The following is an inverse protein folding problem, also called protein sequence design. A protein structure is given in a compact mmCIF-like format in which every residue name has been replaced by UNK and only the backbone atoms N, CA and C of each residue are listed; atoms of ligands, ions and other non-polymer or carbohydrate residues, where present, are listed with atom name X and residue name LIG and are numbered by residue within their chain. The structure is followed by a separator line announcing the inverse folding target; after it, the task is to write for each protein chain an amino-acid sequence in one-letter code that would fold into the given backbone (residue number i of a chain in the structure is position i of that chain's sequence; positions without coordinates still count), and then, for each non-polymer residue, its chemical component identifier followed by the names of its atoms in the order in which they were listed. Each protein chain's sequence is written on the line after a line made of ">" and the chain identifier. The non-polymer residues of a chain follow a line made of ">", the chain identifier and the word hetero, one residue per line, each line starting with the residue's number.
data_IF_253056288204
#
_entry.id   IF_253056288204
#
_cell.length_a   1.000
_cell.length_b   1.000
_cell.length_c   1.000
_cell.angle_alpha   90.00
_cell.angle_beta   90.00
_cell.angle_gamma   90.00
#
_symmetry.space_group_name_H-M   'P 1'
#
loop_
_entity.id
_entity.type
_entity.pdbx_description
1 polymer ?
#
# COMPACT_ATOMS: atom_id res chain seq x y z
N UNK A 1 -12.19 -75.92 48.71
CA UNK A 1 -11.52 -76.19 46.82
C UNK A 1 -12.68 -74.80 46.32
N UNK A 2 -12.64 -73.70 46.12
CA UNK A 2 -11.52 -73.38 45.54
C UNK A 2 -12.13 -73.39 43.90
N UNK A 3 -12.66 -72.37 43.08
CA UNK A 3 -12.03 -71.23 41.78
C UNK A 3 -13.15 -70.28 41.77
N UNK A 4 -12.51 -69.08 41.64
CA UNK A 4 -13.00 -67.80 41.48
C UNK A 4 -11.98 -67.68 40.10
N UNK A 5 -12.58 -67.71 38.74
CA UNK A 5 -12.49 -67.32 37.51
C UNK A 5 -12.99 -65.85 37.28
N UNK A 6 -12.17 -64.63 37.10
CA UNK A 6 -12.05 -63.74 36.84
C UNK A 6 -12.49 -63.61 34.95
N UNK A 7 -13.57 -62.93 34.66
CA UNK A 7 -13.26 -62.44 33.49
C UNK A 7 -13.62 -60.77 32.93
N UNK A 8 -12.05 -60.95 32.29
CA UNK A 8 -11.71 -59.05 31.78
C UNK A 8 -12.24 -59.15 30.30
N UNK A 9 -13.40 -57.76 30.21
CA UNK A 9 -13.32 -57.53 28.86
C UNK A 9 -12.21 -57.11 28.20
N UNK A 10 -11.43 -57.84 27.18
CA UNK A 10 -10.80 -57.10 25.85
C UNK A 10 -11.69 -56.09 25.09
N UNK A 11 -11.51 -54.94 25.00
CA UNK A 11 -11.29 -54.10 23.58
C UNK A 11 -10.26 -53.20 23.19
N UNK A 12 -9.50 -53.96 22.61
CA UNK A 12 -7.99 -53.31 22.15
C UNK A 12 -8.51 -52.69 20.63
N UNK A 13 -8.70 -51.25 21.30
CA UNK A 13 -9.33 -50.54 19.78
C UNK A 13 -8.13 -49.70 19.70
N UNK A 14 -7.81 -49.63 18.53
CA UNK A 14 -6.31 -49.70 17.52
C UNK A 14 -6.51 -47.95 18.10
N UNK A 15 -4.72 -47.80 18.39
CA UNK A 15 -4.59 -45.96 18.88
C UNK A 15 -4.93 -45.06 17.15
N UNK A 16 -5.02 -45.80 16.27
CA UNK A 16 -5.02 -44.77 14.97
C UNK A 16 -6.54 -44.55 14.94
N UNK A 17 -7.46 -45.41 15.06
CA UNK A 17 -9.08 -45.43 15.09
C UNK A 17 -9.47 -44.70 16.48
N UNK A 18 -8.76 -44.49 17.75
CA UNK A 18 -8.99 -43.72 18.64
C UNK A 18 -8.50 -42.42 18.22
N UNK A 19 -7.68 -41.93 17.68
CA UNK A 19 -7.10 -40.59 16.77
C UNK A 19 -8.09 -40.19 16.01
N UNK A 20 -8.83 -40.85 15.16
CA UNK A 20 -9.99 -40.29 14.22
C UNK A 20 -10.90 -40.32 14.66
N UNK A 21 -11.51 -41.47 15.94
CA UNK A 21 -12.86 -41.05 16.67
C UNK A 21 -12.49 -39.53 17.30
N UNK A 22 -11.52 -39.70 17.96
CA UNK A 22 -11.16 -37.75 18.94
C UNK A 22 -10.97 -36.67 17.84
N UNK A 23 -10.45 -36.81 17.02
CA UNK A 23 -10.41 -35.41 15.89
C UNK A 23 -11.31 -35.45 15.38
N UNK A 24 -12.63 -36.45 14.77
CA UNK A 24 -13.99 -36.30 14.32
C UNK A 24 -14.82 -35.39 15.59
N UNK A 25 -15.08 -35.87 16.71
CA UNK A 25 -15.96 -35.32 17.99
C UNK A 25 -15.22 -33.64 17.97
N UNK A 26 -13.87 -33.65 17.97
CA UNK A 26 -13.36 -32.33 17.83
C UNK A 26 -13.99 -31.27 16.80
N UNK A 27 -13.81 -31.85 16.07
CA UNK A 27 -14.69 -30.92 14.74
C UNK A 27 -15.99 -30.72 15.06
N UNK A 28 -16.98 -31.62 14.90
CA UNK A 28 -18.12 -31.63 15.24
C UNK A 28 -18.57 -30.51 16.60
N UNK A 29 -17.85 -30.51 17.61
CA UNK A 29 -17.77 -29.74 18.92
C UNK A 29 -17.70 -28.44 18.57
N UNK A 30 -16.47 -28.37 17.68
CA UNK A 30 -16.20 -27.16 17.66
C UNK A 30 -17.12 -26.12 15.70
N UNK A 31 -18.11 -27.49 15.61
CA UNK A 31 -18.37 -26.96 14.13
C UNK A 31 -20.04 -26.22 15.12
N UNK A 32 -20.32 -27.08 16.04
CA UNK A 32 -21.52 -26.61 16.70
C UNK A 32 -20.93 -25.63 17.61
N UNK A 33 -19.95 -25.31 18.36
CA UNK A 33 -19.76 -23.83 19.10
C UNK A 33 -19.98 -22.87 18.12
N UNK A 34 -19.71 -22.96 16.79
CA UNK A 34 -19.36 -21.65 16.36
C UNK A 34 -20.99 -21.57 15.52
N UNK A 35 -21.47 -22.55 15.46
CA UNK A 35 -23.02 -22.29 14.73
C UNK A 35 -23.84 -21.74 16.29
N UNK A 36 -23.54 -21.94 17.41
CA UNK A 36 -24.60 -21.32 18.56
C UNK A 36 -24.02 -20.06 18.63
N UNK A 37 -22.68 -20.35 18.83
CA UNK A 37 -22.13 -18.38 18.40
C UNK A 37 -22.70 -17.47 17.61
N UNK A 38 -23.33 -17.74 16.58
CA UNK A 38 -23.21 -17.04 15.44
C UNK A 38 -24.73 -17.36 15.36
N UNK A 39 -26.12 -18.26 16.12
CA UNK A 39 -27.18 -18.10 16.47
C UNK A 39 -27.21 -16.83 17.34
N UNK A 40 -26.65 -17.05 18.87
CA UNK A 40 -26.24 -15.90 19.35
C UNK A 40 -26.14 -14.65 19.34
N UNK A 41 -25.04 -14.56 18.61
CA UNK A 41 -24.90 -12.76 17.99
C UNK A 41 -25.65 -12.66 17.19
N UNK A 42 -26.82 -13.37 16.18
CA UNK A 42 -27.82 -13.21 14.94
C UNK A 42 -28.93 -12.82 15.90
N UNK A 43 -29.32 -13.42 16.92
CA UNK A 43 -30.22 -13.44 18.17
C UNK A 43 -30.14 -11.99 19.08
N UNK A 44 -28.56 -11.94 19.27
CA UNK A 44 -28.11 -10.92 19.77
C UNK A 44 -28.55 -9.09 18.85
N UNK A 45 -27.82 -9.57 17.72
CA UNK A 45 -28.50 -8.46 16.88
C UNK A 45 -29.73 -7.73 16.60
N UNK A 46 -31.09 -9.17 16.43
CA UNK A 46 -32.42 -8.79 16.47
C UNK A 46 -32.32 -8.40 17.54
N UNK A 47 -32.63 -8.55 19.04
CA UNK A 47 -32.73 -7.74 20.20
C UNK A 47 -32.75 -6.25 19.91
N UNK A 48 -30.75 -6.48 19.14
CA UNK A 48 -30.02 -5.09 19.66
C UNK A 48 -30.57 -4.16 18.18
N UNK A 49 -32.17 -4.42 17.60
CA UNK A 49 -32.57 -3.83 16.65
C UNK A 49 -33.48 -3.49 17.10
N UNK A 50 -34.50 -4.43 17.80
CA UNK A 50 -35.81 -4.08 18.23
C UNK A 50 -36.11 -3.51 19.13
N UNK A 51 -35.36 -2.95 20.15
CA UNK A 51 -35.81 -1.62 21.00
C UNK A 51 -35.21 -0.15 21.05
N UNK A 52 -35.73 0.09 19.33
CA UNK A 52 -35.84 1.09 19.19
C UNK A 52 -37.81 1.76 19.80
N UNK A 53 -37.52 2.49 20.79
CA UNK A 53 -39.06 2.46 21.53
C UNK A 53 -40.04 2.42 20.80
N UNK A 54 -40.88 1.63 20.97
CA UNK A 54 -42.82 1.90 20.94
C UNK A 54 -42.56 3.04 21.63
N UNK A 55 -43.29 4.31 21.20
CA UNK A 55 -44.19 5.06 22.42
C UNK A 55 -45.56 5.12 21.74
N UNK A 56 -46.79 5.31 22.94
CA UNK A 56 -48.00 5.07 22.00
C UNK A 56 -48.34 6.34 21.19
N UNK A 57 -49.21 6.61 21.20
CA UNK A 57 -50.14 7.50 20.45
C UNK A 57 -50.50 8.73 21.11
N UNK A 58 -50.11 10.03 20.49
CA UNK A 58 -50.17 11.93 20.91
C UNK A 58 -48.66 11.98 21.13
N UNK A 59 -47.73 12.17 20.70
CA UNK A 59 -47.00 13.05 20.43
C UNK A 59 -45.98 13.45 19.22
N UNK A 60 -45.68 14.85 18.91
CA UNK A 60 -44.75 15.01 17.56
C UNK A 60 -43.74 14.83 17.50
N UNK A 61 -42.61 13.79 17.14
CA UNK A 61 -41.21 13.60 17.09
C UNK A 61 -40.61 14.99 16.85
N UNK A 62 -40.61 16.26 17.68
CA UNK A 62 -39.18 17.11 17.75
C UNK A 62 -37.82 16.54 17.99
N UNK A 63 -36.69 15.94 16.94
CA UNK A 63 -36.20 15.71 17.23
C UNK A 63 -34.93 16.39 17.94
N UNK A 64 -34.28 16.20 19.24
CA UNK A 64 -33.27 17.08 19.45
C UNK A 64 -31.71 17.19 18.66
N UNK A 65 -31.29 18.30 18.48
CA UNK A 65 -30.15 18.32 17.36
C UNK A 65 -28.91 17.74 18.47
N UNK A 66 -28.64 16.16 17.62
CA UNK A 66 -27.63 15.65 18.11
C UNK A 66 -26.15 16.48 17.40
N UNK A 67 -25.56 17.59 17.52
CA UNK A 67 -24.68 18.17 16.78
C UNK A 67 -23.68 16.92 17.27
N UNK A 68 -22.96 16.08 16.56
CA UNK A 68 -21.81 15.17 17.33
C UNK A 68 -20.63 16.30 16.76
N UNK A 69 -20.03 17.36 17.89
CA UNK A 69 -19.06 17.90 17.80
C UNK A 69 -18.01 16.99 18.37
N UNK A 70 -17.03 17.21 17.46
CA UNK A 70 -15.39 16.00 17.84
C UNK A 70 -14.72 17.42 18.23
N UNK A 71 -14.46 17.73 19.72
CA UNK A 71 -13.94 17.92 20.53
C UNK A 71 -13.03 16.62 20.66
N UNK A 72 -12.11 16.98 20.23
CA UNK A 72 -11.01 16.50 19.90
C UNK A 72 -9.52 16.99 19.99
N UNK A 73 -8.33 16.98 20.73
CA UNK A 73 -7.27 17.71 20.94
C UNK A 73 -5.97 16.77 19.33
N UNK A 74 -6.20 16.92 18.38
CA UNK A 74 -5.29 16.83 17.29
C UNK A 74 -4.74 15.74 17.16
N UNK A 75 -6.00 14.48 17.70
CA UNK A 75 -5.34 12.68 17.55
C UNK A 75 -6.68 12.61 16.91
N UNK A 76 -6.26 11.11 15.90
CA UNK A 76 -7.38 10.44 15.71
C UNK A 76 -7.71 9.23 16.47
N UNK A 77 -9.45 9.20 16.71
CA UNK A 77 -9.93 8.32 17.48
C UNK A 77 -9.81 6.54 16.07
N UNK A 78 -9.34 6.72 15.79
CA UNK A 78 -9.08 5.79 14.94
C UNK A 78 -8.08 4.44 15.21
N UNK A 79 -7.97 3.55 16.18
CA UNK A 79 -6.79 2.51 16.64
C UNK A 79 -5.80 2.50 15.78
N UNK A 80 -4.29 3.11 16.10
CA UNK A 80 -3.62 2.86 14.96
C UNK A 80 -2.48 1.70 15.98
N UNK A 81 -3.10 0.23 16.19
CA UNK A 81 -3.09 -0.80 16.41
C UNK A 81 -3.43 -1.89 15.83
N UNK A 82 -2.61 -2.86 14.89
CA UNK A 82 -1.43 -3.42 14.99
C UNK A 82 -0.14 -3.09 14.57
N UNK A 83 0.77 -2.50 14.62
CA UNK A 83 1.99 -3.04 13.89
C UNK A 83 2.93 -2.42 14.90
N UNK A 84 3.18 -2.55 16.35
CA UNK A 84 4.87 -2.29 16.96
C UNK A 84 5.11 -3.75 17.83
N UNK A 85 6.13 -4.39 17.18
CA UNK A 85 6.69 -5.25 17.35
C UNK A 85 7.57 -5.18 18.53
N UNK A 86 6.71 -6.06 19.72
CA UNK A 86 7.08 -6.10 20.84
C UNK A 86 8.11 -7.01 20.87
N UNK A 87 9.81 -6.41 21.02
CA UNK A 87 10.81 -7.16 21.65
C UNK A 87 10.29 -7.51 22.75
N UNK A 88 10.20 -9.22 22.78
CA UNK A 88 10.15 -9.92 24.07
C UNK A 88 11.43 -9.79 25.02
N UNK A 89 11.64 -8.78 25.91
CA UNK A 89 12.77 -8.86 26.87
C UNK A 89 12.28 -9.88 27.96
N UNK A 90 12.75 -10.82 27.82
CA UNK A 90 12.81 -12.12 28.21
C UNK A 90 13.49 -11.71 30.04
N UNK A 91 12.72 -10.96 30.99
CA UNK A 91 12.80 -10.88 32.86
C UNK A 91 12.96 -12.31 33.13
N UNK A 92 14.45 -12.47 33.29
CA UNK A 92 14.48 -13.58 34.31
C UNK A 92 14.44 -13.08 36.06
N UNK A 93 13.88 -13.89 36.86
CA UNK A 93 13.91 -13.38 38.51
C UNK A 93 15.37 -13.53 39.20
N UNK A 94 15.88 -12.57 39.65
CA UNK A 94 16.71 -12.30 40.56
C UNK A 94 17.60 -13.42 41.59
N UNK A 95 18.65 -13.34 41.48
CA UNK A 95 19.37 -13.39 42.92
C UNK A 95 20.79 -12.50 42.70
N UNK A 96 21.80 -12.14 43.25
CA UNK A 96 21.04 -11.31 44.98
C UNK A 96 22.42 -10.38 45.31
N UNK A 97 22.19 -9.59 46.17
CA UNK A 97 23.30 -8.75 47.04
C UNK A 97 24.18 -7.47 46.64
N UNK A 98 24.28 -6.66 46.83
CA UNK A 98 25.88 -5.49 47.14
C UNK A 98 25.58 -4.28 47.37
N UNK A 99 25.88 -4.01 48.20
CA UNK A 99 26.70 -2.19 47.95
C UNK A 99 26.46 -0.95 46.86
N UNK A 100 25.79 -0.33 47.13
CA UNK A 100 26.60 1.34 47.44
C UNK A 100 27.47 2.13 47.02
N UNK A 101 27.05 3.19 46.60
CA UNK A 101 28.01 4.63 46.29
C UNK A 101 29.10 4.67 45.14
N UNK A 102 28.76 6.39 44.80
CA UNK A 102 29.78 7.28 44.46
C UNK A 102 30.24 6.95 43.27
N UNK A 103 30.05 8.01 42.22
CA UNK A 103 30.73 9.46 41.59
C UNK A 103 32.11 9.32 41.05
N UNK A 104 32.22 10.41 40.06
CA UNK A 104 33.36 10.98 39.80
C UNK A 104 34.64 9.89 39.02
N UNK A 105 35.01 10.37 37.56
CA UNK A 105 36.26 10.36 37.23
C UNK A 105 36.57 10.70 35.89
N UNK A 106 37.71 10.97 35.59
CA UNK A 106 37.97 11.08 33.58
C UNK A 106 38.77 9.91 33.35
N UNK A 107 39.18 9.32 32.04
CA UNK A 107 40.81 9.71 31.73
C UNK A 107 41.31 8.26 31.76
N UNK A 108 41.26 8.04 29.94
CA UNK A 108 42.35 8.25 29.42
C UNK A 108 43.67 7.55 29.47
N UNK A 109 44.06 6.33 28.91
CA UNK A 109 45.07 5.62 27.76
C UNK A 109 45.21 4.54 27.48
N UNK A 110 45.74 4.03 25.98
CA UNK A 110 46.43 3.74 25.46
C UNK A 110 46.69 1.69 25.66
N UNK A 111 46.95 1.51 24.49
CA UNK A 111 47.49 0.00 23.84
C UNK A 111 47.03 -1.71 24.18
N UNK A 112 47.34 -2.44 23.56
CA UNK A 112 47.93 -2.29 21.94
C UNK A 112 47.54 -3.84 21.10
N UNK A 113 47.91 -3.98 20.41
CA UNK A 113 47.97 -4.90 19.09
C UNK A 113 48.34 -6.21 19.82
N UNK A 114 47.44 -7.51 19.07
CA UNK A 114 48.27 -8.40 18.84
C UNK A 114 47.24 -9.74 18.13
N UNK A 115 47.75 -9.86 16.67
CA UNK A 115 47.15 -11.15 15.95
C UNK A 115 47.59 -12.46 16.43
N UNK A 116 47.03 -13.64 16.16
CA UNK A 116 47.60 -14.93 15.17
C UNK A 116 46.67 -16.20 15.71
N UNK A 117 46.60 -16.98 14.05
CA UNK A 117 45.39 -17.76 13.56
C UNK A 117 46.44 -18.97 14.23
N UNK A 118 45.30 -20.04 14.24
CA UNK A 118 45.68 -21.49 14.27
C UNK A 118 44.48 -22.83 13.78
N UNK A 119 44.84 -23.33 12.68
CA UNK A 119 44.33 -24.71 12.18
C UNK A 119 45.41 -25.68 11.76
N UNK A 120 45.02 -26.83 11.37
CA UNK A 120 44.16 -27.32 10.83
C UNK A 120 43.77 -29.05 11.14
N UNK A 121 42.81 -29.81 10.02
CA UNK A 121 42.95 -31.18 9.76
C UNK A 121 41.36 -31.77 10.74
N UNK A 122 40.91 -32.94 9.84
CA UNK A 122 40.73 -33.16 8.55
C UNK A 122 39.62 -34.90 8.69
N UNK A 123 39.31 -35.52 7.33
CA UNK A 123 39.58 -36.61 7.06
C UNK A 123 38.26 -36.94 6.34
N UNK A 124 38.21 -37.72 5.09
CA UNK A 124 37.05 -38.51 4.02
C UNK A 124 37.78 -39.72 4.32
N UNK A 125 36.52 -40.82 4.00
CA UNK A 125 36.84 -42.17 2.86
C UNK A 125 35.93 -42.04 1.97
N UNK A 126 36.50 -42.79 0.86
CA UNK A 126 36.04 -42.63 -0.26
C UNK A 126 35.48 -44.38 -0.69
N UNK A 127 34.80 -44.87 -1.62
CA UNK A 127 35.19 -46.54 -2.35
C UNK A 127 34.56 -46.43 -3.52
N UNK A 128 34.87 -47.22 -4.19
CA UNK A 128 35.35 -47.33 -5.88
C UNK A 128 34.27 -49.01 -6.25
N UNK A 129 34.55 -49.28 -7.65
CA UNK A 129 34.97 -48.63 -8.42
C UNK A 129 33.90 -49.75 -10.15
N UNK A 130 33.89 -49.47 -11.12
CA UNK A 130 34.64 -50.28 -12.32
C UNK A 130 33.18 -50.93 -12.89
N UNK A 131 32.52 -50.81 -14.58
CA UNK A 131 33.79 -50.82 -15.68
C UNK A 131 33.06 -50.80 -16.81
N UNK A 132 33.73 -50.59 -17.81
CA UNK A 132 33.77 -50.41 -19.43
C UNK A 132 33.04 -49.27 -20.18
N UNK A 133 33.47 -49.28 -21.55
CA UNK A 133 33.88 -48.93 -22.58
C UNK A 133 32.71 -48.35 -23.55
N UNK A 134 32.67 -47.34 -24.39
CA UNK A 134 31.15 -47.11 -24.77
C UNK A 134 30.75 -47.03 -26.36
N UNK A 135 29.97 -46.42 -27.19
CA UNK A 135 30.00 -46.29 -28.09
C UNK A 135 29.11 -44.61 -28.36
N UNK A 136 30.17 -44.12 -29.59
CA UNK A 136 29.40 -42.71 -30.10
C UNK A 136 28.24 -42.28 -30.33
N UNK A 137 27.42 -41.30 -29.61
CA UNK A 137 26.62 -40.66 -29.99
C UNK A 137 26.58 -38.70 -29.63
N UNK A 138 25.97 -38.06 -30.49
CA UNK A 138 26.01 -36.56 -29.53
C UNK A 138 24.80 -36.27 -28.46
N UNK A 139 24.80 -35.88 -27.20
CA UNK A 139 24.20 -36.01 -26.41
C UNK A 139 23.46 -34.51 -26.69
N UNK A 140 22.17 -34.80 -27.25
CA UNK A 140 21.15 -33.65 -27.24
C UNK A 140 21.22 -33.21 -25.53
N UNK A 141 21.53 -31.49 -25.48
CA UNK A 141 21.36 -30.95 -24.27
C UNK A 141 20.13 -30.63 -24.02
N UNK A 142 18.51 -31.01 -24.09
CA UNK A 142 17.57 -31.07 -23.56
C UNK A 142 17.45 -30.68 -22.12
N UNK A 143 17.64 -29.25 -21.77
CA UNK A 143 17.88 -28.92 -20.41
C UNK A 143 16.51 -27.74 -20.40
N UNK A 144 15.31 -27.90 -19.81
CA UNK A 144 13.70 -27.05 -19.68
C UNK A 144 14.47 -26.10 -19.14
N UNK A 145 13.81 -25.22 -20.03
CA UNK A 145 13.34 -23.35 -19.47
C UNK A 145 11.63 -24.10 -18.89
N UNK A 146 11.81 -23.59 -17.25
CA UNK A 146 10.44 -23.90 -17.10
C UNK A 146 9.35 -22.81 -17.08
N UNK A 147 8.04 -23.03 -17.26
CA UNK A 147 7.16 -22.55 -17.67
C UNK A 147 6.02 -22.45 -18.71
N UNK A 148 5.84 -23.48 -19.12
CA UNK A 148 4.44 -23.44 -20.15
C UNK A 148 3.57 -22.92 -19.37
N UNK A 149 2.50 -22.16 -20.67
CA UNK A 149 1.51 -21.55 -20.19
C UNK A 149 0.54 -21.54 -21.67
N UNK A 150 0.33 -22.74 -21.46
CA UNK A 150 -0.62 -23.10 -22.76
C UNK A 150 -1.90 -21.90 -22.93
N UNK A 151 -2.27 -21.12 -23.55
CA UNK A 151 -3.66 -20.92 -24.48
C UNK A 151 -3.52 -20.59 -26.06
N UNK A 152 -5.09 -21.17 -26.65
CA UNK A 152 -4.78 -20.99 -28.08
C UNK A 152 -5.20 -19.58 -28.64
N UNK A 153 -4.18 -18.87 -29.12
CA UNK A 153 -4.99 -17.52 -29.92
C UNK A 153 -5.57 -18.20 -31.17
N UNK A 154 -6.71 -18.02 -31.53
CA UNK A 154 -7.40 -18.35 -32.78
C UNK A 154 -7.36 -17.14 -33.72
N UNK A 155 -6.85 -17.04 -34.54
CA UNK A 155 -6.19 -15.95 -35.70
C UNK A 155 -7.98 -15.25 -35.88
N UNK A 156 -7.88 -14.28 -36.87
CA UNK A 156 -8.71 -13.54 -37.71
C UNK A 156 -8.28 -12.16 -38.00
N UNK A 157 -7.85 -12.40 -39.30
CA UNK A 157 -7.40 -11.56 -40.64
C UNK A 157 -8.26 -10.56 -40.64
N UNK A 158 -7.82 -9.26 -41.20
CA UNK A 158 -7.94 -8.71 -42.40
C UNK A 158 -9.10 -8.41 -42.96
N UNK A 159 -10.20 -7.30 -42.94
CA UNK A 159 -10.65 -7.19 -44.44
C UNK A 159 -11.78 -6.41 -44.64
N UNK A 160 -12.09 -5.16 -45.26
CA UNK A 160 -13.09 -4.84 -46.20
C UNK A 160 -13.54 -3.55 -45.89
N UNK A 161 -13.53 -2.78 -46.95
CA UNK A 161 -13.69 -1.26 -47.34
C UNK A 161 -15.62 -1.30 -47.23
N UNK A 162 -16.50 -0.76 -46.85
CA UNK A 162 -17.62 0.09 -47.25
C UNK A 162 -17.55 2.08 -47.27
N UNK A 163 -18.68 2.68 -47.89
CA UNK A 163 -18.47 4.00 -48.02
C UNK A 163 -20.21 4.52 -47.41
N UNK A 164 -19.87 5.62 -47.30
CA UNK A 164 -20.92 6.55 -46.63
C UNK A 164 -22.39 6.65 -46.63
N UNK A 165 -23.20 7.74 -46.11
CA UNK A 165 -23.16 9.15 -46.27
C UNK A 165 -22.69 9.95 -44.64
N UNK A 166 -22.87 11.47 -44.86
CA UNK A 166 -22.71 12.33 -44.20
C UNK A 166 -24.08 12.98 -43.31
N UNK A 167 -23.60 12.84 -41.86
CA UNK A 167 -24.89 14.05 -41.63
C UNK A 167 -24.09 15.07 -41.11
N UNK A 168 -24.53 16.20 -41.19
CA UNK A 168 -23.87 17.50 -40.40
C UNK A 168 -23.45 17.79 -38.93
N UNK A 169 -22.38 18.35 -39.22
CA UNK A 169 -21.97 18.65 -37.98
C UNK A 169 -22.84 19.64 -37.32
N UNK A 170 -22.91 19.62 -36.03
CA UNK A 170 -23.03 20.76 -35.06
C UNK A 170 -22.82 21.22 -33.54
N UNK A 171 -21.89 21.76 -33.33
CA UNK A 171 -20.55 22.21 -32.19
C UNK A 171 -21.47 22.32 -30.71
N UNK A 172 -21.22 20.92 -30.26
CA UNK A 172 -21.16 20.37 -28.79
C UNK A 172 -20.00 20.76 -28.02
N UNK A 173 -19.85 21.07 -27.14
CA UNK A 173 -19.20 21.09 -25.89
C UNK A 173 -18.91 19.51 -25.97
N UNK A 174 -17.84 19.31 -25.52
CA UNK A 174 -17.32 17.79 -24.38
C UNK A 174 -17.17 18.36 -22.95
N UNK A 175 -18.41 18.47 -22.71
CA UNK A 175 -19.20 18.68 -20.95
C UNK A 175 -18.35 17.41 -20.42
N UNK A 176 -17.00 17.78 -20.26
CA UNK A 176 -16.31 16.09 -18.48
C UNK A 176 -17.57 16.50 -18.34
N UNK A 177 -18.01 14.94 -17.36
CA UNK A 177 -18.85 15.34 -16.21
C UNK A 177 -18.54 15.98 -15.10
N UNK A 178 -19.15 16.46 -14.61
CA UNK A 178 -19.53 17.60 -13.20
C UNK A 178 -18.95 16.37 -11.91
N UNK A 179 -18.09 16.40 -11.08
CA UNK A 179 -18.18 15.38 -10.33
C UNK A 179 -18.73 15.80 -8.99
N UNK A 180 -19.33 17.08 -8.99
CA UNK A 180 -19.90 17.44 -7.99
C UNK A 180 -19.92 18.55 -7.38
N UNK A 181 -20.65 19.36 -6.18
CA UNK A 181 -20.11 20.26 -5.23
C UNK A 181 -19.70 19.88 -3.96
N UNK A 182 -18.87 20.54 -3.11
CA UNK A 182 -18.67 20.16 -1.62
C UNK A 182 -19.41 21.59 -0.70
N UNK A 183 -20.47 21.16 -0.02
CA UNK A 183 -21.01 22.47 0.92
C UNK A 183 -20.07 22.56 2.10
N UNK A 184 -19.91 22.96 2.61
CA UNK A 184 -19.17 23.74 4.20
C UNK A 184 -19.46 24.58 4.44
N UNK A 185 -19.67 24.68 5.97
CA UNK A 185 -19.14 26.00 6.81
C UNK A 185 -17.86 26.50 7.61
N UNK A 186 -17.60 27.86 7.46
CA UNK A 186 -16.56 28.18 8.25
C UNK A 186 -16.94 29.16 9.42
N UNK A 187 -16.55 28.78 10.44
CA UNK A 187 -16.42 29.80 11.79
C UNK A 187 -15.44 29.76 12.84
N UNK A 188 -15.73 30.95 13.34
CA UNK A 188 -13.79 31.27 14.23
C UNK A 188 -14.07 31.13 15.81
N UNK A 189 -14.28 30.46 16.50
CA UNK A 189 -14.21 30.76 18.29
C UNK A 189 -13.12 31.21 19.06
N UNK A 190 -12.87 32.96 19.12
CA UNK A 190 -11.80 33.50 19.36
C UNK A 190 -11.93 33.62 20.78
N UNK A 191 -12.79 32.78 22.23
CA UNK A 191 -12.37 32.73 23.00
C UNK A 191 -11.47 31.54 23.04
N UNK A 192 -11.58 30.15 22.30
CA UNK A 192 -11.18 28.93 22.55
C UNK A 192 -9.81 29.08 21.17
N UNK A 193 -9.10 30.66 20.74
CA UNK A 193 -8.70 30.34 19.54
C UNK A 193 -8.57 29.00 18.47
N UNK A 194 -9.90 29.41 17.96
CA UNK A 194 -9.86 27.90 16.89
C UNK A 194 -11.00 28.24 15.93
N UNK A 195 -10.23 27.20 14.93
CA UNK A 195 -10.96 27.80 13.56
C UNK A 195 -11.93 26.38 13.72
N UNK A 196 -13.58 26.64 13.47
CA UNK A 196 -14.67 25.34 13.41
C UNK A 196 -14.79 25.51 11.97
N UNK A 197 -14.78 24.21 11.33
CA UNK A 197 -15.12 23.46 10.19
C UNK A 197 -16.53 22.75 10.00
N UNK A 198 -17.35 23.13 9.39
CA UNK A 198 -18.23 22.00 9.47
C UNK A 198 -18.43 21.70 7.96
N UNK A 199 -18.29 20.44 7.97
CA UNK A 199 -18.62 19.64 6.45
C UNK A 199 -20.05 19.25 6.78
N UNK A 200 -20.27 20.32 5.87
CA UNK A 200 -22.26 19.88 5.65
C UNK A 200 -22.54 18.67 4.72
N UNK A 201 -22.06 18.84 2.97
CA UNK A 201 -22.74 17.71 2.31
C UNK A 201 -22.51 17.73 0.67
N UNK A 202 -22.38 16.81 0.14
CA UNK A 202 -21.86 16.93 -0.76
C UNK A 202 -23.07 16.51 -2.06
N UNK A 203 -22.90 17.24 -3.23
CA UNK A 203 -24.58 16.99 -4.64
C UNK A 203 -23.57 16.61 -5.39
N UNK A 204 -24.29 15.75 -6.24
CA UNK A 204 -23.92 15.12 -7.90
C UNK A 204 -22.76 14.36 -7.69
N UNK A 205 -22.61 13.69 -6.74
CA UNK A 205 -21.13 12.79 -6.89
C UNK A 205 -20.91 11.86 -7.87
N UNK A 206 -20.76 11.35 -8.68
CA UNK A 206 -20.41 10.42 -9.28
C UNK A 206 -20.84 8.87 -9.07
N UNK A 207 -20.91 7.93 -9.64
CA UNK A 207 -21.13 6.52 -9.21
C UNK A 207 -20.10 6.00 -9.31
N UNK A 208 -19.20 5.50 -7.99
CA UNK A 208 -17.85 4.81 -8.71
C UNK A 208 -18.63 3.02 -8.88
N UNK A 209 -18.89 2.30 -7.72
CA UNK A 209 -19.42 1.28 -8.13
C UNK A 209 -21.07 0.93 -9.03
N UNK A 210 -20.40 1.20 -10.81
CA UNK A 210 -21.01 0.64 -11.70
C UNK A 210 -22.33 -0.60 -11.63
N UNK A 211 -21.79 -1.39 -10.78
CA UNK A 211 -22.76 -2.54 -10.61
C UNK A 211 -24.03 -1.97 -9.34
N UNK A 212 -23.71 -1.06 -8.63
CA UNK A 212 -24.39 -0.50 -7.60
C UNK A 212 -25.60 0.85 -8.07
N UNK A 213 -24.83 1.31 -8.89
CA UNK A 213 -25.29 2.49 -9.62
C UNK A 213 -24.69 3.46 -8.14
N UNK A 214 -24.11 3.27 -7.05
CA UNK A 214 -23.66 4.55 -6.36
C UNK A 214 -22.35 4.75 -6.00
N UNK A 215 -21.96 5.35 -4.94
CA UNK A 215 -20.69 4.93 -3.73
C UNK A 215 -20.66 5.41 -2.62
N UNK A 216 -19.84 5.15 -2.17
CA UNK A 216 -20.07 5.00 -0.46
C UNK A 216 -18.80 6.13 0.36
N UNK A 217 -19.56 7.34 -0.16
CA UNK A 217 -18.55 8.96 -0.04
C UNK A 217 -18.33 9.08 1.54
N UNK A 218 -16.98 9.28 1.55
CA UNK A 218 -16.73 10.24 2.82
C UNK A 218 -15.83 11.25 2.42
N UNK A 219 -15.01 12.66 3.00
CA UNK A 219 -14.12 13.51 2.99
C UNK A 219 -12.97 13.31 3.75
N UNK A 220 -11.89 13.31 3.63
CA UNK A 220 -10.12 13.78 4.28
C UNK A 220 -10.54 15.56 4.05
N UNK A 221 -10.34 15.86 5.21
CA UNK A 221 -9.72 17.41 5.42
C UNK A 221 -8.67 17.57 5.80
N UNK A 222 -7.59 18.92 5.25
CA UNK A 222 -5.84 19.31 5.54
C UNK A 222 -6.10 20.30 5.22
N UNK A 223 -5.39 21.39 6.40
CA UNK A 223 -5.64 22.15 6.63
C UNK A 223 -4.03 22.61 6.08
N UNK A 224 -4.08 23.78 4.74
CA UNK A 224 -2.63 23.73 4.13
C UNK A 224 -1.93 25.12 4.62
N UNK A 225 -0.46 25.53 4.41
CA UNK A 225 0.17 24.67 4.07
C UNK A 225 1.18 23.47 4.85
N UNK A 226 0.80 23.65 6.44
CA UNK A 226 1.42 22.98 7.32
C UNK A 226 0.64 21.51 7.72
N UNK A 227 -0.12 21.16 6.93
CA UNK A 227 -0.22 19.64 6.61
C UNK A 227 -0.62 18.39 8.09
N UNK A 228 -0.31 19.13 9.27
CA UNK A 228 -0.70 18.76 10.62
C UNK A 228 -2.03 18.56 10.98
N UNK A 229 -2.88 19.25 11.03
CA UNK A 229 -4.52 19.35 10.67
C UNK A 229 -5.05 18.29 9.78
N UNK A 230 -5.14 17.27 10.03
CA UNK A 230 -6.02 16.36 9.50
C UNK A 230 -7.08 15.75 10.19
N UNK A 231 -8.49 15.70 9.30
CA UNK A 231 -9.33 14.64 9.88
C UNK A 231 -10.25 14.42 8.74
N UNK A 232 -11.64 13.53 9.11
CA UNK A 232 -12.36 12.58 8.28
C UNK A 232 -13.08 12.23 8.83
N UNK A 233 -14.84 12.88 7.38
CA UNK A 233 -16.26 11.94 7.92
C UNK A 233 -16.02 10.78 8.57
N UNK A 234 -17.44 10.29 8.76
CA UNK A 234 -17.83 8.96 8.53
C UNK A 234 -18.31 8.85 7.10
N UNK A 235 -18.12 7.68 6.57
CA UNK A 235 -18.46 6.86 5.42
C UNK A 235 -20.35 6.95 5.44
N UNK A 236 -20.76 7.48 4.73
CA UNK A 236 -22.30 7.21 4.31
C UNK A 236 -22.01 6.65 3.10
N UNK A 237 -23.34 5.18 3.18
CA UNK A 237 -23.54 4.69 1.82
C UNK A 237 -24.61 4.44 1.04
N UNK A 238 -24.63 4.01 0.15
CA UNK A 238 -25.23 4.11 -0.71
C UNK A 238 -25.57 5.26 -1.17
N UNK A 239 -25.15 6.79 -1.33
CA UNK A 239 -25.27 7.91 -1.86
C UNK A 239 -24.42 8.81 -2.37
N UNK A 240 -24.98 9.31 -3.53
CA UNK A 240 -24.48 10.36 -4.35
C UNK A 240 -24.70 12.19 -3.75
N UNK A 241 -25.22 11.81 -2.85
CA UNK A 241 -25.85 13.61 -2.10
C UNK A 241 -25.52 13.19 -0.35
N UNK A 242 -24.04 12.96 -0.03
CA UNK A 242 -24.09 12.97 1.18
C UNK A 242 -23.97 14.08 2.15
N UNK A 243 -25.39 13.86 3.33
CA UNK A 243 -25.38 14.73 4.47
C UNK A 243 -24.52 14.83 5.33
N UNK A 244 -23.56 15.57 5.43
CA UNK A 244 -22.18 14.83 6.54
C UNK A 244 -22.69 15.29 7.84
N UNK A 245 -22.98 16.46 7.51
CA UNK A 245 -22.75 17.83 8.75
C UNK A 245 -22.06 17.16 10.19
N UNK A 246 -21.05 17.01 9.98
CA UNK A 246 -19.69 17.18 10.76
C UNK A 246 -19.13 18.56 11.00
N UNK A 247 -18.88 18.46 12.25
CA UNK A 247 -18.14 19.84 12.90
C UNK A 247 -16.63 19.49 13.03
N UNK A 248 -15.63 19.73 13.20
CA UNK A 248 -14.17 19.61 13.46
C UNK A 248 -13.51 20.87 14.16
N UNK A 249 -13.27 21.05 15.03
CA UNK A 249 -12.75 22.48 15.86
C UNK A 249 -11.17 22.22 15.88
N UNK A 250 -10.29 23.37 15.40
CA UNK A 250 -8.59 23.34 15.27
C UNK A 250 -8.41 24.10 15.57
N UNK A 251 -8.22 23.75 17.81
CA UNK A 251 -7.27 24.72 18.22
C UNK A 251 -6.08 25.46 17.78
N UNK A 252 -5.69 26.53 18.28
CA UNK A 252 -4.04 27.24 18.48
C UNK A 252 -3.89 27.62 16.70
N UNK A 253 -4.94 27.97 15.81
CA UNK A 253 -4.94 28.51 14.99
C UNK A 253 -5.19 29.77 14.93
N UNK A 254 -4.16 30.97 14.85
CA UNK A 254 -4.68 32.51 15.25
C UNK A 254 -5.35 32.92 13.95
N UNK A 255 -6.47 34.18 14.35
CA UNK A 255 -7.71 34.70 13.25
C UNK A 255 -6.53 35.22 12.09
N UNK A 256 -5.51 35.66 13.05
CA UNK A 256 -4.69 36.36 11.75
C UNK A 256 -4.13 35.98 10.77
N UNK A 257 -3.69 34.45 11.03
CA UNK A 257 -3.09 33.52 10.20
C UNK A 257 -3.82 32.79 9.07
N UNK A 258 -5.55 33.39 9.37
CA UNK A 258 -6.06 32.68 8.52
C UNK A 258 -6.18 32.78 7.00
N UNK A 259 -5.76 34.43 6.30
CA UNK A 259 -5.81 34.47 5.35
C UNK A 259 -4.63 33.85 4.25
N UNK A 260 -3.82 33.30 5.15
CA UNK A 260 -2.49 32.28 4.62
C UNK A 260 -3.00 30.74 4.52
N UNK A 261 -3.88 30.14 5.09
CA UNK A 261 -4.59 29.11 5.10
C UNK A 261 -5.38 28.50 4.18
N UNK A 262 -5.36 26.91 3.51
CA UNK A 262 -6.45 27.02 3.08
C UNK A 262 -6.61 25.71 3.35
N UNK A 263 -7.85 25.18 3.51
CA UNK A 263 -8.76 23.82 3.73
C UNK A 263 -8.83 23.16 2.12
N UNK A 264 -8.40 21.77 2.10
CA UNK A 264 -8.52 20.84 1.19
C UNK A 264 -8.73 19.65 1.59
N UNK A 265 -9.91 19.78 1.10
CA UNK A 265 -10.56 18.43 0.67
C UNK A 265 -10.52 17.55 -0.59
N UNK A 266 -10.56 15.85 0.60
CA UNK A 266 -10.56 15.00 -0.73
C UNK A 266 -11.85 14.16 -0.62
N UNK A 267 -12.42 14.10 -1.35
CA UNK A 267 -14.05 13.45 -1.55
C UNK A 267 -13.37 11.96 -2.30
N UNK A 268 -14.02 10.81 -1.46
CA UNK A 268 -13.74 9.51 -1.72
C UNK A 268 -14.72 8.18 -1.29
N UNK A 269 -14.68 7.37 -2.27
CA UNK A 269 -15.96 6.10 -1.90
C UNK A 269 -14.71 5.55 -1.46
N UNK A 270 -15.89 4.92 -0.42
CA UNK A 270 -14.77 3.47 0.68
C UNK A 270 -15.01 2.34 -0.33
N UNK A 271 -14.03 1.15 0.04
CA UNK A 271 -14.38 0.17 -0.96
C UNK A 271 -13.45 -0.86 0.78
N UNK A 272 -14.33 -2.40 0.61
CA UNK A 272 -14.21 -3.10 1.74
C UNK A 272 -13.09 -4.02 1.28
N UNK A 273 -12.84 -4.05 0.56
CA UNK A 273 -12.28 -5.31 -0.18
C UNK A 273 -10.94 -4.85 -0.67
N UNK A 274 -11.28 -3.47 -1.89
CA UNK A 274 -9.93 -2.78 -2.53
C UNK A 274 -9.59 -1.75 -1.49
N UNK A 275 -8.63 -1.05 -2.15
CA UNK A 275 -8.13 0.47 -1.52
C UNK A 275 -9.86 1.91 -2.11
N UNK A 276 -9.45 2.54 -1.35
CA UNK A 276 -10.83 4.19 -1.55
C UNK A 276 -10.59 4.38 -2.89
N UNK A 277 -11.61 4.84 -3.67
CA UNK A 277 -11.29 5.31 -4.77
C UNK A 277 -11.71 6.89 -5.06
N UNK A 278 -10.33 7.52 -5.49
CA UNK A 278 -10.45 9.00 -5.22
C UNK A 278 -12.21 9.70 -6.29
N UNK A 279 -12.50 10.29 -5.81
CA UNK A 279 -13.58 11.06 -7.03
C UNK A 279 -13.09 12.12 -7.24
N UNK A 280 -12.60 12.86 -6.25
CA UNK A 280 -12.19 14.42 -6.56
C UNK A 280 -11.74 15.36 -5.63
N UNK A 281 -11.41 16.69 -5.89
CA UNK A 281 -10.64 17.25 -4.86
C UNK A 281 -11.03 18.78 -4.52
N UNK A 282 -10.98 19.43 -3.31
CA UNK A 282 -11.64 21.01 -3.68
C UNK A 282 -10.63 21.36 -2.44
N UNK A 283 -10.34 22.72 -2.81
CA UNK A 283 -9.31 23.75 -2.29
C UNK A 283 -10.33 24.74 -2.09
N UNK A 284 -10.44 25.13 -0.71
CA UNK A 284 -10.54 26.72 -0.09
C UNK A 284 -9.90 27.30 0.52
N UNK A 285 -9.19 28.30 -0.56
CA UNK A 285 -8.54 29.25 0.59
C UNK A 285 -9.36 29.87 1.68
N UNK A 286 -8.71 30.55 2.77
CA UNK A 286 -9.42 31.40 3.65
C UNK A 286 -9.27 32.57 3.83
N UNK A 287 -8.40 33.07 2.44
CA UNK A 287 -8.57 34.78 2.18
C UNK A 287 -9.89 35.44 1.80
N UNK A 288 -10.25 36.39 2.58
CA UNK A 288 -11.46 36.61 1.84
C UNK A 288 -12.41 36.07 2.58
N UNK A 289 -12.53 34.96 3.81
CA UNK A 289 -13.78 34.58 4.16
C UNK A 289 -13.79 35.31 5.76
N UNK A 290 -14.41 35.58 6.23
CA UNK A 290 -14.62 36.66 7.26
C UNK A 290 -15.50 35.09 7.98
N UNK A 291 -15.08 34.73 8.86
CA UNK A 291 -15.86 33.46 9.70
C UNK A 291 -15.92 34.70 11.20
N UNK A 292 -15.91 35.84 11.31
CA UNK A 292 -15.91 36.34 12.63
C UNK A 292 -17.50 37.16 13.13
N UNK A 293 -18.28 37.04 12.21
CA UNK A 293 -19.68 37.17 12.23
C UNK A 293 -20.63 36.12 12.32
N UNK A 294 -20.22 34.84 12.11
CA UNK A 294 -21.08 33.64 12.06
C UNK A 294 -20.41 32.66 11.25
N UNK A 295 -21.30 31.26 10.97
CA UNK A 295 -20.99 30.64 9.83
C UNK A 295 -20.47 30.90 8.19
N UNK A 296 -19.47 31.19 7.81
CA UNK A 296 -19.98 31.85 6.64
C UNK A 296 -19.83 30.12 6.01
N UNK A 297 -21.07 30.04 4.80
CA UNK A 297 -21.82 29.43 3.78
C UNK A 297 -20.45 29.18 2.79
N UNK A 298 -19.78 28.07 2.64
CA UNK A 298 -19.43 28.12 1.28
C UNK A 298 -19.49 26.72 0.00
N UNK A 299 -19.77 26.98 -1.10
CA UNK A 299 -20.01 25.87 -1.88
C UNK A 299 -19.05 25.92 -2.96
N UNK A 300 -18.06 24.39 -2.64
CA UNK A 300 -17.01 24.85 -3.84
C UNK A 300 -17.03 23.00 -5.08
N UNK A 301 -16.72 23.76 -5.88
CA UNK A 301 -16.88 22.55 -6.94
C UNK A 301 -16.12 21.76 -6.87
N UNK A 302 -16.14 20.83 -7.33
CA UNK A 302 -14.74 19.16 -6.84
C UNK A 302 -14.57 18.89 -7.94
N UNK A 303 -13.25 19.13 -8.12
CA UNK A 303 -12.29 19.28 -9.57
C UNK A 303 -11.58 18.10 -9.22
N UNK A 304 -11.56 17.52 -10.57
CA UNK A 304 -10.66 15.78 -11.14
C UNK A 304 -9.42 15.98 -10.35
N UNK A 305 -8.95 15.74 -9.28
CA UNK A 305 -7.65 15.31 -9.12
C UNK A 305 -6.84 15.35 -9.87
N UNK A 306 -5.81 16.57 -10.06
CA UNK A 306 -4.96 16.85 -11.29
C UNK A 306 -3.39 16.20 -10.90
N UNK A 307 -3.44 14.65 -11.37
CA UNK A 307 -1.73 14.59 -11.34
C UNK A 307 -0.79 14.67 -12.08
N UNK A 308 -0.69 15.61 -13.39
CA UNK A 308 -0.11 15.75 -13.96
C UNK A 308 1.05 16.53 -13.09
N UNK A 309 2.44 16.53 -13.30
CA UNK A 309 3.17 16.90 -13.13
C UNK A 309 4.56 17.35 -14.51
N UNK A 310 4.89 18.34 -14.32
CA UNK A 310 5.64 18.85 -15.66
C UNK A 310 7.11 18.03 -15.36
N UNK A 311 7.60 17.74 -14.13
CA UNK A 311 8.54 16.64 -13.88
C UNK A 311 8.35 15.41 -13.24
N UNK A 312 8.81 14.47 -13.31
CA UNK A 312 8.33 12.80 -12.78
C UNK A 312 9.67 12.77 -11.37
N UNK A 313 10.30 13.73 -11.95
CA UNK A 313 11.76 13.61 -10.99
C UNK A 313 13.10 12.78 -11.68
N UNK A 314 13.95 12.40 -10.68
CA UNK A 314 15.28 11.67 -11.43
C UNK A 314 15.62 10.53 -10.28
N UNK A 315 15.99 9.34 -11.26
CA UNK A 315 16.05 8.22 -10.61
C UNK A 315 17.56 7.95 -10.93
N UNK A 316 18.60 7.69 -10.06
CA UNK A 316 19.96 6.89 -10.40
C UNK A 316 19.69 5.39 -9.83
N UNK A 317 20.15 4.80 -10.96
CA UNK A 317 20.25 2.95 -10.74
C UNK A 317 21.90 2.96 -11.65
N UNK A 318 22.19 1.67 -11.36
CA UNK A 318 23.90 0.96 -10.97
C UNK A 318 23.45 -0.15 -11.76
N UNK A 319 23.71 -0.58 -12.79
CA UNK A 319 23.68 -2.02 -13.64
C UNK A 319 25.47 -2.63 -13.79
N UNK A 320 25.18 -3.95 -13.94
CA UNK A 320 26.60 -4.53 -13.87
C UNK A 320 26.39 -6.00 -14.22
N UNK A 321 27.21 -6.47 -15.80
CA UNK A 321 27.01 -7.66 -16.02
C UNK A 321 28.41 -8.43 -15.52
N UNK A 322 28.11 -9.92 -15.44
CA UNK A 322 29.37 -10.66 -15.35
C UNK A 322 28.87 -11.82 -16.58
N UNK A 323 29.65 -12.14 -17.44
CA UNK A 323 29.22 -13.09 -18.20
C UNK A 323 29.59 -14.06 -17.61
N UNK A 324 30.53 -14.48 -17.41
CA UNK A 324 31.28 -16.23 -16.53
C UNK A 324 30.02 -16.61 -15.86
N UNK A 325 29.54 -15.90 -14.87
CA UNK A 325 28.47 -16.25 -13.79
C UNK A 325 27.12 -16.12 -14.32
N UNK A 326 26.85 -15.41 -15.85
CA UNK A 326 25.80 -15.09 -16.48
C UNK A 326 24.96 -14.25 -15.50
N UNK A 327 25.27 -13.09 -14.72
CA UNK A 327 24.82 -12.37 -13.64
C UNK A 327 24.55 -10.85 -14.47
N UNK A 328 23.35 -10.77 -14.18
CA UNK A 328 23.08 -8.90 -13.56
C UNK A 328 22.76 -8.99 -12.55
N UNK A 329 23.45 -7.69 -12.30
CA UNK A 329 23.46 -6.73 -10.75
C UNK A 329 22.53 -5.44 -11.63
N UNK A 330 21.57 -5.50 -10.61
CA UNK A 330 21.00 -4.07 -10.93
C UNK A 330 20.54 -3.48 -9.55
N UNK A 331 21.04 -1.95 -9.09
CA UNK A 331 21.01 -1.61 -8.26
C UNK A 331 20.49 -0.44 -8.15
N UNK A 332 19.01 -0.22 -7.35
CA UNK A 332 18.25 1.10 -7.41
C UNK A 332 19.57 2.02 -6.40
N UNK A 333 19.65 3.14 -6.07
CA UNK A 333 20.33 3.79 -5.31
C UNK A 333 19.45 4.72 -4.53
N UNK A 334 19.20 5.62 -5.36
CA UNK A 334 18.21 6.98 -4.97
C UNK A 334 17.46 7.48 -6.00
N UNK A 335 16.36 8.60 -5.52
CA UNK A 335 15.99 9.20 -6.25
C UNK A 335 15.96 10.59 -6.03
N UNK A 336 15.67 11.88 -6.64
CA UNK A 336 15.56 13.44 -6.19
C UNK A 336 14.29 13.83 -7.04
N UNK A 337 13.84 15.08 -6.80
CA UNK A 337 12.92 15.99 -7.53
C UNK A 337 11.58 15.35 -7.56
N UNK A 338 11.27 14.32 -6.90
CA UNK A 338 9.87 13.01 -7.08
C UNK A 338 8.64 14.32 -6.78
N UNK A 339 7.76 14.52 -7.48
CA UNK A 339 6.55 15.36 -7.43
C UNK A 339 5.66 14.56 -5.92
N UNK A 340 5.04 15.22 -5.45
CA UNK A 340 4.18 15.63 -4.32
C UNK A 340 2.79 14.70 -4.58
N UNK A 341 3.12 13.35 -5.19
CA UNK A 341 1.82 12.50 -5.73
C UNK A 341 1.04 12.20 -4.39
N UNK A 342 0.72 12.33 -3.16
CA UNK A 342 0.32 12.30 -1.63
C UNK A 342 -0.66 12.85 -1.89
N UNK A 343 -2.13 12.46 -1.42
CA UNK A 343 -3.19 13.52 -1.49
C UNK A 343 -3.27 13.95 0.18
N UNK A 344 -2.09 13.93 1.01
CA UNK A 344 -2.22 15.18 2.16
C UNK A 344 -1.12 15.95 1.77
N UNK A 345 -0.46 16.42 0.63
CA UNK A 345 0.44 16.53 0.14
C UNK A 345 1.73 16.80 0.97
N UNK A 346 1.84 15.77 1.69
CA UNK A 346 3.13 15.34 2.41
C UNK A 346 4.25 14.91 1.38
N UNK A 347 5.87 15.06 2.02
CA UNK A 347 6.79 14.18 0.96
C UNK A 347 5.77 12.73 0.86
N UNK A 348 5.85 12.12 -0.36
CA UNK A 348 5.31 10.87 -0.92
C UNK A 348 6.05 10.17 0.05
N UNK A 349 5.78 8.04 -0.17
CA UNK A 349 6.36 7.41 0.12
C UNK A 349 6.95 5.92 -0.74
N UNK A 350 8.20 6.75 -1.68
CA UNK A 350 8.07 6.06 -2.42
C UNK A 350 8.98 4.75 -2.54
N UNK A 351 8.59 3.94 -3.47
CA UNK A 351 9.30 2.52 -3.91
C UNK A 351 9.56 2.24 -5.03
N UNK A 352 10.39 1.53 -5.44
CA UNK A 352 11.13 1.12 -6.62
C UNK A 352 10.57 -0.37 -7.00
N UNK A 353 9.54 -0.30 -7.93
CA UNK A 353 9.04 -1.84 -8.22
C UNK A 353 10.15 -2.05 -9.50
N UNK A 354 10.94 -3.30 -10.04
CA UNK A 354 11.86 -3.61 -10.24
C UNK A 354 11.51 -4.65 -11.34
N UNK A 355 11.30 -4.36 -12.32
CA UNK A 355 10.43 -5.45 -13.51
C UNK A 355 11.81 -5.72 -14.30
N UNK A 356 11.68 -7.62 -15.20
CA UNK A 356 12.70 -7.69 -16.11
C UNK A 356 12.11 -8.34 -16.96
N UNK A 357 12.13 -7.78 -18.49
CA UNK A 357 11.58 -8.66 -19.16
C UNK A 357 12.68 -9.16 -20.14
N UNK A 358 11.75 -10.84 -21.05
CA UNK A 358 12.64 -10.65 -22.41
C UNK A 358 12.03 -11.30 -23.44
N UNK A 359 12.00 -9.86 -24.60
CA UNK A 359 11.19 -9.20 -25.27
C UNK A 359 9.87 -8.54 -24.81
N UNK A 360 8.95 -9.18 -24.89
CA UNK A 360 7.82 -8.54 -24.57
C UNK A 360 7.41 -9.64 -23.14
N UNK A 361 7.78 -10.18 -22.29
CA UNK A 361 7.49 -11.70 -21.71
C UNK A 361 8.42 -10.51 -20.35
N UNK A 362 7.26 -10.23 -19.70
CA UNK A 362 8.10 -10.14 -17.45
C UNK A 362 8.64 -11.85 -17.54
N UNK A 363 9.70 -11.79 -16.95
CA UNK A 363 10.34 -13.07 -16.51
C UNK A 363 10.73 -12.85 -15.06
N UNK A 364 10.92 -12.12 -14.54
CA UNK A 364 10.88 -11.18 -13.40
C UNK A 364 10.56 -10.08 -12.39
N UNK A 365 10.49 -10.09 -11.47
CA UNK A 365 9.77 -8.77 -10.79
C UNK A 365 10.53 -9.03 -9.36
N UNK A 366 10.34 -7.58 -9.00
CA UNK A 366 10.98 -7.20 -7.24
C UNK A 366 10.63 -5.68 -6.85
N UNK A 367 11.06 -5.78 -5.75
CA UNK A 367 10.62 -4.22 -5.56
C UNK A 367 11.33 -3.97 -4.10
N UNK A 368 11.85 -2.23 -3.66
CA UNK A 368 12.34 -2.03 -2.89
C UNK A 368 11.56 -1.63 -1.53
N UNK A 369 11.97 -1.46 -0.61
CA UNK A 369 11.63 -1.14 0.45
C UNK A 369 11.07 0.19 0.17
N UNK A 370 9.93 0.40 0.94
CA UNK A 370 9.10 1.77 1.07
C UNK A 370 10.03 2.87 2.14
N UNK A 371 10.44 3.66 0.99
CA UNK A 371 11.37 4.93 2.04
C UNK A 371 10.14 6.15 2.69
N UNK A 372 9.77 6.11 3.56
CA UNK A 372 8.37 6.99 4.41
C UNK A 372 9.19 8.96 4.30
N UNK A 373 7.68 9.35 4.11
CA UNK A 373 8.02 10.48 4.25
C UNK A 373 9.22 11.80 3.08
N UNK A 374 9.19 11.01 1.99
CA UNK A 374 10.52 11.56 1.63
C UNK A 374 10.35 11.60 0.24
N UNK A 375 10.84 13.11 -0.81
CA UNK A 375 10.70 13.35 -2.07
C UNK A 375 12.32 12.79 -2.83
N UNK A 376 13.15 12.68 -2.10
CA UNK A 376 14.31 12.66 -2.58
C UNK A 376 15.06 11.12 -1.71
N UNK A 377 14.32 9.72 -2.15
CA UNK A 377 15.00 8.63 -1.47
C UNK A 377 16.11 8.15 -1.37
N UNK A 378 16.58 7.67 -0.35
CA UNK A 378 17.62 6.27 -0.74
C UNK A 378 18.07 4.81 -0.49
N UNK A 379 17.59 4.44 -1.29
CA UNK A 379 17.34 2.69 -1.61
C UNK A 379 18.32 2.02 -1.27
N UNK A 380 19.41 2.04 -2.18
CA UNK A 380 21.02 1.31 -1.76
C UNK A 380 20.45 -0.31 -1.81
N UNK A 381 19.43 -0.22 -2.64
CA UNK A 381 19.08 -2.17 -2.74
C UNK A 381 19.47 -2.78 -4.06
N UNK A 382 20.19 -4.05 -3.92
CA UNK A 382 20.61 -4.40 -5.06
C UNK A 382 19.57 -6.52 -5.42
N UNK A 383 19.55 -6.10 -6.87
CA UNK A 383 18.59 -7.34 -7.34
C UNK A 383 19.62 -7.94 -8.19
N UNK A 384 19.92 -8.77 -7.94
CA UNK A 384 20.79 -10.42 -8.76
C UNK A 384 19.63 -10.79 -9.86
N UNK A 385 19.93 -11.09 -10.82
CA UNK A 385 19.09 -11.76 -11.81
C UNK A 385 20.12 -12.33 -12.65
N UNK A 386 19.79 -14.31 -12.91
CA UNK A 386 20.10 -14.90 -13.99
C UNK A 386 20.15 -14.45 -15.50
N UNK A 387 20.89 -14.39 -15.97
CA UNK A 387 20.92 -14.17 -17.32
C UNK A 387 22.01 -14.50 -18.19
N UNK A 388 21.80 -15.52 -18.78
CA UNK A 388 22.32 -16.06 -20.17
C UNK A 388 22.61 -14.73 -21.06
N UNK A 389 24.05 -14.47 -21.98
CA UNK A 389 24.85 -13.79 -22.53
C UNK A 389 24.10 -13.74 -23.69
N UNK A 390 23.67 -14.73 -24.32
CA UNK A 390 23.23 -14.94 -25.51
C UNK A 390 22.04 -14.10 -25.87
N UNK A 391 20.96 -13.64 -24.45
CA UNK A 391 19.46 -13.01 -24.17
C UNK A 391 19.98 -11.85 -23.99
N UNK A 392 21.08 -11.07 -23.35
CA UNK A 392 21.34 -9.61 -23.22
C UNK A 392 20.88 -9.18 -24.35
N UNK A 393 20.63 -9.52 -25.71
CA UNK A 393 20.34 -8.04 -26.51
C UNK A 393 18.78 -7.73 -26.47
N UNK A 394 18.28 -9.13 -25.73
CA UNK A 394 16.58 -8.74 -25.64
C UNK A 394 16.26 -8.34 -24.55
N UNK A 395 16.88 -8.51 -23.35
CA UNK A 395 16.50 -7.97 -22.11
C UNK A 395 16.17 -6.81 -21.99
N UNK A 396 15.37 -6.12 -21.23
CA UNK A 396 15.29 -5.26 -20.52
C UNK A 396 14.63 -5.09 -19.35
N UNK A 397 14.88 -3.67 -18.61
CA UNK A 397 14.78 -3.51 -16.77
C UNK A 397 14.09 -2.41 -17.04
N UNK A 398 13.02 -2.58 -16.31
CA UNK A 398 11.66 -1.57 -16.14
C UNK A 398 11.93 -1.85 -14.33
N UNK A 399 11.99 0.12 -14.28
CA UNK A 399 11.78 0.82 -12.79
C UNK A 399 10.24 1.05 -12.98
N UNK A 400 9.52 0.91 -12.20
CA UNK A 400 8.64 1.68 -11.57
C UNK A 400 8.61 2.18 -10.56
N UNK A 401 8.67 3.87 -10.45
CA UNK A 401 8.87 4.46 -8.87
C UNK A 401 7.13 4.84 -8.52
N UNK A 402 6.55 4.42 -7.59
CA UNK A 402 5.84 4.34 -6.89
C UNK A 402 5.45 5.05 -5.62
N UNK A 403 4.21 5.49 -5.60
CA UNK A 403 3.80 6.00 -3.77
C UNK A 403 2.96 5.26 -3.26
N UNK A 404 3.11 5.10 -2.14
CA UNK A 404 2.33 4.26 -1.52
C UNK A 404 1.72 4.98 -0.54
N UNK A 405 0.74 5.18 -0.73
CA UNK A 405 -0.73 5.76 0.04
C UNK A 405 -1.39 3.82 0.58
N UNK A 406 -1.71 4.40 2.02
CA UNK A 406 -2.34 2.37 2.71
C UNK A 406 -3.47 2.90 3.10
N UNK A 407 -4.53 4.05 1.96
CA UNK A 407 -6.22 4.19 1.77
C UNK A 407 -6.23 4.12 0.27
N UNK A 408 -5.48 5.14 -0.59
CA UNK A 408 -6.07 4.73 -1.86
C UNK A 408 -5.29 3.82 -2.94
N UNK A 409 -5.48 3.84 -3.97
CA UNK A 409 -4.60 3.20 -4.63
C UNK A 409 -3.29 4.05 -5.10
N UNK A 410 -2.03 2.80 -5.58
CA UNK A 410 -1.25 3.48 -5.35
C UNK A 410 -0.87 4.46 -6.68
N UNK A 411 -0.19 5.67 -6.52
CA UNK A 411 -0.22 6.38 -7.51
C UNK A 411 1.75 5.73 -8.67
N UNK A 412 1.29 5.87 -9.58
CA UNK A 412 2.77 5.64 -10.37
C UNK A 412 3.49 6.47 -10.88
N UNK A 413 4.75 7.31 -9.79
CA UNK A 413 4.89 8.66 -10.19
C UNK A 413 5.88 8.57 -11.47
N UNK A 414 6.30 7.72 -11.93
CA UNK A 414 6.94 7.59 -13.49
C UNK A 414 7.94 6.15 -13.45
N UNK A 415 8.60 6.13 -14.91
CA UNK A 415 8.67 5.21 -15.40
C UNK A 415 10.27 5.21 -15.79
N UNK A 416 11.03 4.27 -15.84
CA UNK A 416 12.39 3.79 -16.23
C UNK A 416 12.77 3.05 -17.02
N UNK A 417 12.71 2.89 -18.14
CA UNK A 417 13.55 1.52 -19.23
C UNK A 417 14.85 1.29 -19.42
N UNK A 418 15.68 0.13 -19.30
CA UNK A 418 16.91 0.27 -19.51
C UNK A 418 17.06 -0.72 -20.35
N UNK A 419 17.47 -1.14 -21.60
CA UNK A 419 17.42 -2.19 -22.72
C UNK A 419 17.53 -1.66 -24.21
N UNK A 420 18.03 -2.33 -24.82
CA UNK A 420 18.04 -2.03 -26.45
C UNK A 420 17.02 -1.39 -27.43
N UNK A 421 16.24 -1.57 -27.00
CA UNK A 421 14.76 -0.80 -27.41
C UNK A 421 14.20 0.36 -26.41
N UNK A 422 14.84 0.71 -25.56
CA UNK A 422 14.35 2.24 -24.25
C UNK A 422 13.71 3.35 -25.23
N UNK A 423 12.47 3.36 -24.67
CA UNK A 423 12.11 4.74 -25.32
C UNK A 423 12.64 5.97 -24.95
N UNK A 424 13.97 5.94 -24.14
CA UNK A 424 14.44 7.02 -23.84
C UNK A 424 15.94 7.09 -24.80
N UNK A 425 16.91 7.97 -25.11
CA UNK A 425 17.85 7.97 -25.66
C UNK A 425 19.04 7.32 -24.89
N UNK A 426 18.96 8.27 -23.30
CA UNK A 426 19.48 7.66 -22.57
C UNK A 426 19.97 5.75 -21.85
N UNK A 427 19.01 5.73 -21.82
CA UNK A 427 18.53 4.31 -21.31
C UNK A 427 18.74 3.34 -21.99
N UNK A 428 19.12 3.32 -23.49
CA UNK A 428 19.51 2.68 -24.73
C UNK A 428 20.78 2.98 -24.26
N UNK A 429 21.67 4.09 -24.61
CA UNK A 429 23.09 4.61 -24.02
C UNK A 429 23.42 4.13 -22.89
N UNK A 430 22.87 3.72 -21.75
CA UNK A 430 23.35 3.47 -20.55
C UNK A 430 23.40 1.64 -20.56
N UNK A 431 21.96 1.15 -20.94
CA UNK A 431 22.14 -0.18 -21.37
C UNK A 431 23.20 -0.70 -21.97
N UNK A 432 23.87 0.34 -23.44
CA UNK A 432 24.48 -0.54 -24.56
C UNK A 432 26.30 -0.29 -23.23
N UNK A 433 26.33 1.15 -22.98
CA UNK A 433 27.76 0.82 -21.78
C UNK A 433 27.63 -0.39 -20.78
N UNK A 434 26.69 -1.06 -20.45
CA UNK A 434 27.04 -1.86 -19.71
C UNK A 434 26.71 -3.16 -20.65
N UNK A 435 26.66 -3.67 -21.41
CA UNK A 435 26.82 -4.42 -21.98
C UNK A 435 28.69 -4.68 -22.37
N UNK A 436 29.23 -3.29 -22.74
CA UNK A 436 30.33 -3.07 -23.71
C UNK A 436 31.47 -3.34 -22.29
N UNK A 437 30.76 -2.96 -21.48
CA UNK A 437 32.16 -3.10 -20.06
C UNK A 437 31.92 -4.35 -19.17
N UNK A 438 31.59 -5.26 -19.69
CA UNK A 438 31.57 -6.42 -18.64
C UNK A 438 32.25 -6.49 -17.43
N UNK A 439 31.48 -6.77 -16.26
CA UNK A 439 32.15 -6.85 -14.60
C UNK A 439 31.86 -5.60 -14.24
N UNK A 440 32.50 -4.49 -15.01
CA UNK A 440 32.37 -2.99 -14.61
C UNK A 440 30.74 -2.34 -14.17
N UNK A 441 30.72 -1.79 -13.36
CA UNK A 441 29.61 -1.26 -12.63
C UNK A 441 29.76 0.04 -12.43
N UNK A 442 28.22 0.38 -13.64
CA UNK A 442 28.13 2.00 -14.25
C UNK A 442 27.12 2.65 -13.41
N UNK A 443 26.77 3.46 -13.74
CA UNK A 443 25.61 4.29 -12.22
C UNK A 443 25.08 5.47 -13.17
N UNK A 444 24.04 5.69 -13.43
CA UNK A 444 24.02 7.06 -13.94
C UNK A 444 22.26 7.38 -13.86
N UNK A 445 22.08 8.52 -13.69
CA UNK A 445 20.67 9.37 -13.29
C UNK A 445 20.32 9.43 -14.99
N UNK A 446 18.52 9.26 -14.31
CA UNK A 446 17.81 8.90 -15.85
C UNK A 446 16.26 9.70 -15.12
N UNK A 447 16.09 10.93 -16.16
CA UNK A 447 15.03 11.19 -15.94
C UNK A 447 13.49 10.27 -15.73
N UNK A 448 12.74 10.30 -14.90
CA UNK A 448 11.47 9.39 -15.33
C UNK A 448 10.84 10.32 -16.50
N UNK A 449 9.80 9.38 -16.95
CA UNK A 449 9.02 9.26 -17.69
C UNK A 449 7.77 9.26 -17.19
N UNK A 450 6.20 9.55 -18.34
CA UNK A 450 4.97 9.12 -17.80
C UNK A 450 5.26 7.14 -18.02
N UNK A 451 4.01 7.04 -17.26
CA UNK A 451 3.64 5.44 -17.35
C UNK A 451 3.31 5.36 -18.56
#
# INVERSE_FOLDING_TARGET
>A
MAEMNNLKPTYDVSPVLAGFLGAGVLVVSVTVAVFLWTCCQRRYRQMTGAYKLTSGPYDPPVDPPYKFIHMLKGISIYPESLSNSKKIVRVGRRSGSGSLFREWGRGSRNGDVLLVDADPEGGTPHLQMNHLVPPVGPPRLERALPIRADYCCMESSSGSSSEAPSKTASPHSLDSPSLGTLSLAVDYNFPKKALVVTIVGAQGLPAVDEQAGSSDPYVKMTILPEKKHRVKTRVLRKTLEPVFDETFTFYGIPYSSLPELSLHFLVLSFDRFARDDVIGEAVVPLVGVDPSTGRAHITQQINKRNTQCESRGELLVSLSYHPVTHRLNVVVLKAKHLPTMDITGLSGNPYVKVNVFYGRKRIAKKKTHVKKCTLSPVFNESFIYDVPTELMPDISVEFLVIDFDRTTKNEVVGRLVLGGQSPIPSGVTHWREVCDNPRRQIAKWHNLIEY
#
